data_IF_837105506577
#
_entry.id   IF_837105506577
#
_cell.length_a   1.000
_cell.length_b   1.000
_cell.length_c   1.000
_cell.angle_alpha   90.00
_cell.angle_beta   90.00
_cell.angle_gamma   90.00
#
_symmetry.space_group_name_H-M   'P 1'
#
loop_
_entity.id
_entity.type
_entity.pdbx_description
1 polymer ?
#
# COMPACT_ATOMS: atom_id res chain seq x y z
N UNK A 1 0.55 10.05 9.30
CA UNK A 1 1.20 8.60 8.75
C UNK A 1 2.07 8.04 9.79
N UNK A 2 3.26 8.05 9.71
CA UNK A 2 4.38 7.66 10.56
C UNK A 2 3.89 7.05 12.01
N UNK A 3 3.59 7.74 13.00
CA UNK A 3 2.93 7.47 14.46
C UNK A 3 1.72 6.71 14.63
N UNK A 4 1.00 6.94 13.97
CA UNK A 4 -0.46 6.11 13.75
C UNK A 4 -0.22 4.65 13.29
N UNK A 5 0.31 4.91 11.72
CA UNK A 5 0.66 3.53 11.85
C UNK A 5 1.38 2.63 12.69
N UNK A 6 2.34 3.13 12.89
CA UNK A 6 3.26 2.63 14.44
C UNK A 6 2.50 2.20 15.29
N UNK A 7 1.69 2.82 15.95
CA UNK A 7 0.48 2.20 17.26
C UNK A 7 -0.19 1.70 16.69
N UNK A 8 -0.70 1.12 15.63
CA UNK A 8 -1.81 0.56 15.20
C UNK A 8 -0.75 -1.13 15.10
N UNK A 9 0.62 -0.96 14.54
CA UNK A 9 0.96 -2.02 14.38
C UNK A 9 1.48 -2.59 15.73
N UNK A 10 1.87 -1.78 16.62
CA UNK A 10 1.83 -2.36 18.35
C UNK A 10 0.67 -2.98 18.86
N UNK A 11 -0.98 -2.22 18.44
CA UNK A 11 -1.69 -2.38 19.00
C UNK A 11 -2.46 -3.85 18.79
N UNK A 12 -2.09 -3.98 17.14
CA UNK A 12 -2.20 -5.31 16.78
C UNK A 12 -1.80 -6.68 17.22
N UNK A 13 -0.61 -6.15 17.57
CA UNK A 13 0.41 -7.37 17.97
C UNK A 13 0.15 -7.64 19.55
N UNK A 14 -0.11 -6.76 20.10
CA UNK A 14 -0.76 -6.75 21.83
C UNK A 14 -1.88 -7.25 21.41
N UNK A 15 -3.13 -7.07 20.53
CA UNK A 15 -4.35 -8.17 20.44
C UNK A 15 -4.05 -9.46 20.04
N UNK A 16 -2.76 -9.97 19.22
CA UNK A 16 -2.31 -11.35 19.00
C UNK A 16 -2.95 -12.07 18.01
N UNK A 17 -2.86 -10.65 17.21
CA UNK A 17 -3.41 -11.28 15.38
C UNK A 17 -4.48 -12.20 15.38
N UNK A 18 -5.59 -12.42 16.23
CA UNK A 18 -6.04 -13.79 16.58
C UNK A 18 -7.26 -13.72 15.56
N UNK A 19 -7.96 -13.22 14.73
CA UNK A 19 -9.14 -13.16 13.65
C UNK A 19 -8.37 -12.22 12.58
N UNK A 20 -9.27 -12.82 11.44
CA UNK A 20 -8.71 -12.22 9.84
C UNK A 20 -8.25 -10.86 9.61
N UNK A 21 -9.53 -10.17 10.25
CA UNK A 21 -9.56 -8.75 10.24
C UNK A 21 -8.17 -8.16 10.93
N UNK A 22 -8.13 -8.49 11.88
CA UNK A 22 -6.96 -8.01 12.66
C UNK A 22 -5.51 -8.21 11.82
N UNK A 23 -5.33 -9.36 11.09
CA UNK A 23 -4.20 -9.67 10.38
C UNK A 23 -4.37 -8.56 9.35
N UNK A 24 -5.27 -8.65 8.72
CA UNK A 24 -5.47 -7.22 7.50
C UNK A 24 -4.89 -6.03 7.78
N UNK A 25 -5.68 -5.63 8.84
CA UNK A 25 -5.16 -4.35 9.77
C UNK A 25 -3.38 -4.23 10.31
N UNK A 26 -3.43 -4.96 10.57
CA UNK A 26 -1.71 -5.25 11.20
C UNK A 26 -0.79 -4.98 9.19
N UNK A 27 -1.00 -6.02 8.31
CA UNK A 27 -0.64 -5.80 7.41
C UNK A 27 -0.89 -4.70 6.31
N UNK A 28 -2.09 -3.82 6.49
CA UNK A 28 -2.35 -3.03 5.69
C UNK A 28 -1.53 -1.19 6.60
N UNK A 29 -1.84 -1.32 7.95
CA UNK A 29 -0.68 -0.44 9.07
C UNK A 29 0.99 -0.64 8.23
N UNK A 30 1.58 -2.14 8.40
CA UNK A 30 2.86 -2.15 7.91
C UNK A 30 3.28 -2.02 6.49
N UNK A 31 2.47 -1.94 5.68
CA UNK A 31 2.42 -1.46 4.25
C UNK A 31 2.36 0.30 4.12
N UNK A 32 0.82 0.64 4.99
CA UNK A 32 0.88 1.74 5.00
C UNK A 32 2.09 2.88 5.63
N UNK A 33 2.43 2.16 6.35
CA UNK A 33 4.04 2.79 6.78
C UNK A 33 5.40 2.85 6.22
N UNK A 34 5.50 1.78 5.32
CA UNK A 34 6.17 1.69 4.35
C UNK A 34 6.39 2.68 3.56
N UNK A 35 4.75 3.22 2.90
CA UNK A 35 4.51 3.89 1.99
C UNK A 35 5.10 5.18 2.69
N UNK A 36 4.80 5.81 3.63
CA UNK A 36 4.74 7.19 4.41
C UNK A 36 6.70 7.16 4.19
N UNK A 37 7.19 5.96 5.17
CA UNK A 37 8.28 6.36 4.90
C UNK A 37 9.39 6.45 3.76
N UNK A 38 9.08 5.36 2.77
CA UNK A 38 9.66 5.98 1.03
C UNK A 38 9.24 7.26 0.66
N UNK A 39 7.65 8.12 1.11
CA UNK A 39 7.62 8.89 0.48
C UNK A 39 8.27 10.02 1.55
N UNK A 40 8.78 10.16 2.68
CA UNK A 40 9.35 11.03 3.40
C UNK A 40 10.82 11.01 2.79
N UNK A 41 11.49 9.43 2.37
CA UNK A 41 12.94 9.36 2.02
C UNK A 41 13.26 10.10 0.97
N UNK A 42 11.75 9.73 -0.03
CA UNK A 42 11.96 10.11 -1.37
C UNK A 42 12.14 12.02 -1.48
N UNK A 43 11.04 12.58 -0.71
CA UNK A 43 11.52 13.88 -0.67
C UNK A 43 12.47 14.32 0.17
N UNK A 44 12.70 13.95 1.33
CA UNK A 44 14.02 14.39 2.14
C UNK A 44 15.34 15.16 1.04
N UNK A 45 15.94 14.15 0.19
CA UNK A 45 17.14 14.96 -0.63
C UNK A 45 16.87 16.38 -1.40
N UNK A 46 15.61 16.20 -2.05
CA UNK A 46 14.92 17.64 -2.31
C UNK A 46 14.38 18.62 -2.05
N UNK A 47 14.74 18.43 -0.86
CA UNK A 47 14.58 19.50 0.59
C UNK A 47 15.60 19.57 1.75
N UNK A 48 16.77 18.75 1.64
CA UNK A 48 17.40 19.63 2.40
C UNK A 48 18.36 20.34 1.34
N UNK A 49 19.21 21.69 1.96
CA UNK A 49 19.65 22.08 0.92
C UNK A 49 20.89 21.79 0.50
N UNK A 50 21.36 22.37 -0.80
CA UNK A 50 22.65 22.07 -1.63
C UNK A 50 23.97 21.85 -0.86
N UNK A 51 24.31 22.38 0.47
CA UNK A 51 24.98 22.02 0.95
C UNK A 51 25.19 20.67 1.51
N UNK A 52 24.36 19.68 1.62
CA UNK A 52 24.14 18.62 2.14
C UNK A 52 24.21 17.34 0.66
N UNK A 53 23.76 17.45 0.06
CA UNK A 53 24.16 16.90 -1.33
C UNK A 53 25.56 17.29 -1.97
N UNK A 54 25.90 18.36 -2.07
CA UNK A 54 27.01 18.89 -2.63
C UNK A 54 28.47 17.48 -1.54
N UNK A 55 28.18 17.20 -0.55
CA UNK A 55 28.66 16.64 0.38
C UNK A 55 28.83 15.03 -0.45
N UNK A 56 27.83 14.61 -0.63
CA UNK A 56 27.84 13.53 -1.11
C UNK A 56 27.38 13.10 -2.81
N UNK A 57 28.00 14.06 -3.52
CA UNK A 57 28.36 14.33 -5.29
C UNK A 57 27.18 13.68 -5.48
N UNK A 58 25.87 13.86 -5.35
CA UNK A 58 24.77 13.43 -5.78
C UNK A 58 23.79 14.03 -5.67
N UNK A 59 23.02 13.80 -7.03
CA UNK A 59 22.17 15.20 -7.29
C UNK A 59 20.67 14.32 -6.49
N UNK A 60 20.19 15.36 -5.60
CA UNK A 60 18.56 14.82 -4.73
C UNK A 60 18.09 14.05 -5.92
N UNK A 61 17.47 15.13 -6.81
CA UNK A 61 16.39 14.67 -7.71
C UNK A 61 16.44 12.85 -8.32
N UNK A 62 17.68 12.89 -8.58
CA UNK A 62 17.83 11.35 -8.84
C UNK A 62 18.20 10.24 -7.84
N UNK A 63 18.03 10.76 -6.76
CA UNK A 63 18.30 10.22 -5.26
C UNK A 63 16.40 9.86 -4.70
N UNK A 64 15.98 10.79 -5.65
CA UNK A 64 14.30 11.01 -5.01
C UNK A 64 13.63 9.92 -5.91
N UNK A 65 14.04 9.82 -7.33
CA UNK A 65 13.20 9.25 -8.62
C UNK A 65 13.53 7.63 -8.25
N UNK A 66 15.03 7.35 -7.71
CA UNK A 66 15.35 6.08 -7.19
C UNK A 66 14.29 5.20 -6.01
N UNK A 67 14.06 6.25 -5.43
CA UNK A 67 13.40 5.91 -3.76
C UNK A 67 12.13 5.67 -4.16
N UNK A 68 11.70 6.97 -5.07
CA UNK A 68 10.52 7.02 -5.26
C UNK A 68 9.59 5.52 -5.99
N UNK A 69 10.52 4.91 -7.02
CA UNK A 69 10.21 3.75 -7.97
C UNK A 69 9.84 2.93 -6.47
N UNK A 70 10.51 2.73 -5.35
CA UNK A 70 10.07 1.54 -4.46
C UNK A 70 8.59 1.81 -3.90
N UNK A 71 8.11 3.14 -3.82
CA UNK A 71 6.90 3.58 -3.15
C UNK A 71 5.72 2.79 -3.99
N UNK A 72 5.55 2.90 -5.30
CA UNK A 72 4.54 1.61 -6.16
C UNK A 72 4.01 0.54 -5.67
N UNK A 73 4.67 -0.29 -5.32
CA UNK A 73 4.22 -1.27 -4.47
C UNK A 73 3.66 -1.44 -3.35
N UNK A 74 3.62 -1.01 -2.98
CA UNK A 74 3.31 -1.03 -1.70
C UNK A 74 2.18 0.04 -1.23
N UNK A 75 1.92 0.98 -2.16
CA UNK A 75 0.62 1.52 -2.09
C UNK A 75 -0.39 0.66 -2.76
N UNK A 76 -0.12 -0.20 -4.38
CA UNK A 76 -0.98 -0.64 -4.62
C UNK A 76 -1.30 -2.40 -3.27
N UNK A 77 -0.34 -2.74 -3.14
CA UNK A 77 -0.95 -3.68 -1.91
C UNK A 77 -1.77 -3.00 -0.48
N UNK A 78 -1.42 -1.58 -0.28
CA UNK A 78 -2.12 -1.08 0.84
C UNK A 78 -3.74 -1.05 -0.31
N UNK A 79 -3.91 -1.06 -1.50
CA UNK A 79 -5.18 -0.85 -2.19
C UNK A 79 -5.94 -2.23 -1.92
N UNK A 80 -5.10 -2.72 -2.46
CA UNK A 80 -5.66 -4.61 -2.50
C UNK A 80 -6.26 -4.91 -1.36
N UNK A 81 -5.38 -4.61 0.08
CA UNK A 81 -6.01 -4.97 1.27
C UNK A 81 -6.95 -4.40 1.42
N UNK A 82 -7.04 -3.09 1.19
CA UNK A 82 -8.38 -2.20 1.73
C UNK A 82 -9.46 -2.65 0.69
N UNK A 83 -9.43 -3.12 -0.21
CA UNK A 83 -10.22 -3.68 -1.15
C UNK A 83 -10.96 -5.06 -0.71
N UNK A 84 -9.58 -6.05 0.04
CA UNK A 84 -10.64 -7.08 0.64
C UNK A 84 -10.86 -7.28 1.52
N UNK A 85 -10.54 -6.20 2.66
CA UNK A 85 -11.36 -6.21 3.90
C UNK A 85 -12.10 -5.55 3.80
N UNK A 86 -12.78 -4.55 2.53
CA UNK A 86 -14.38 -3.71 2.28
C UNK A 86 -15.10 -5.24 1.90
N UNK A 87 -14.60 -5.87 1.11
CA UNK A 87 -15.32 -7.35 0.28
C UNK A 87 -15.79 -8.15 1.67
N UNK A 88 -14.81 -8.68 2.42
CA UNK A 88 -14.74 -9.65 3.45
C UNK A 88 -15.85 -8.60 4.00
N UNK A 89 -16.28 -7.33 4.09
CA UNK A 89 -16.97 -7.28 5.44
C UNK A 89 -18.48 -6.92 4.72
N UNK A 90 -18.43 -6.38 3.29
CA UNK A 90 -19.62 -6.64 2.80
C UNK A 90 -20.43 -7.81 2.99
N UNK A 91 -19.59 -9.25 2.25
CA UNK A 91 -19.76 -10.46 2.58
C UNK A 91 -20.26 -10.95 4.04
N UNK A 92 -19.67 -10.43 4.89
CA UNK A 92 -19.79 -11.09 6.42
C UNK A 92 -21.59 -10.22 6.81
N UNK A 93 -21.38 -9.68 6.04
CA UNK A 93 -23.42 -8.59 6.54
C UNK A 93 -24.12 -9.43 5.66
N UNK A 94 -23.82 -9.06 4.32
CA UNK A 94 -25.26 -9.65 3.50
C UNK A 94 -25.37 -11.12 3.72
N UNK A 95 -24.26 -12.08 4.02
CA UNK A 95 -24.89 -12.82 3.26
C UNK A 95 -23.75 -14.15 4.88
N UNK A 96 -24.64 -14.41 5.74
CA UNK A 96 -23.92 -13.98 7.33
C UNK A 96 -23.55 -16.09 7.57
N UNK A 97 -24.06 -16.91 6.19
CA UNK A 97 -23.73 -18.55 6.57
C UNK A 97 -22.46 -18.28 5.96
N UNK A 98 -21.62 -17.38 5.07
CA UNK A 98 -20.09 -16.92 4.95
C UNK A 98 -19.21 -16.54 5.82
N UNK A 99 -20.10 -16.17 7.21
CA UNK A 99 -19.08 -15.55 8.14
C UNK A 99 -17.83 -16.62 8.54
N UNK A 100 -17.81 -18.18 8.40
CA UNK A 100 -16.50 -19.22 8.72
C UNK A 100 -15.68 -19.57 7.10
N UNK A 101 -16.42 -18.48 6.08
CA UNK A 101 -15.45 -18.85 5.20
C UNK A 101 -13.65 -18.15 5.02
N UNK A 102 -13.82 -17.07 5.85
CA UNK A 102 -13.05 -16.09 6.15
C UNK A 102 -11.91 -16.53 7.45
N UNK A 103 -11.76 -17.75 7.28
CA UNK A 103 -10.39 -18.06 8.00
C UNK A 103 -9.19 -17.43 8.69
N UNK A 104 -8.41 -17.71 9.60
CA UNK A 104 -7.47 -17.26 10.09
C UNK A 104 -5.91 -17.49 8.94
N UNK A 105 -6.10 -18.76 8.36
CA UNK A 105 -5.11 -19.12 7.63
C UNK A 105 -4.91 -19.05 6.49
N UNK A 106 -6.47 -18.96 5.74
CA UNK A 106 -6.81 -18.31 4.44
C UNK A 106 -6.59 -16.81 4.63
N UNK A 107 -6.75 -16.46 5.09
CA UNK A 107 -7.13 -14.85 5.05
C UNK A 107 -4.70 -14.39 5.02
N UNK A 108 -4.50 -14.98 5.65
CA UNK A 108 -3.02 -15.10 5.92
C UNK A 108 -2.73 -15.67 4.36
N UNK A 109 -2.58 -15.98 3.97
CA UNK A 109 -2.42 -16.60 2.43
C UNK A 109 -2.72 -16.15 1.06
N UNK A 110 -4.29 -15.41 1.64
CA UNK A 110 -4.66 -14.64 0.46
C UNK A 110 -3.95 -13.15 0.39
N UNK A 111 -3.60 -12.84 1.71
CA UNK A 111 -3.12 -11.10 1.80
C UNK A 111 -1.24 -11.46 1.58
N UNK A 112 -1.26 -12.46 1.65
CA UNK A 112 0.57 -13.06 1.09
C UNK A 112 0.46 -13.23 -0.26
N UNK A 113 -0.20 -13.99 -1.01
CA UNK A 113 -0.26 -13.92 -2.06
C UNK A 113 -0.39 -12.11 -2.91
N UNK A 114 -1.39 -11.34 -2.18
CA UNK A 114 -1.86 -10.17 -2.93
C UNK A 114 -0.20 -9.06 -3.08
N UNK A 115 0.14 -9.44 -1.91
CA UNK A 115 1.62 -9.06 -1.68
C UNK A 115 2.39 -9.24 -2.15
N UNK A 116 3.03 -10.50 -2.30
CA UNK A 116 3.84 -10.81 -3.48
C UNK A 116 3.20 -10.67 -4.71
N UNK A 117 2.21 -10.51 -5.73
CA UNK A 117 1.70 -10.45 -6.53
C UNK A 117 1.84 -8.87 -7.03
N UNK A 118 1.54 -8.38 -6.47
CA UNK A 118 1.86 -7.24 -6.82
C UNK A 118 3.50 -5.99 -6.29
N UNK A 119 3.51 -6.62 -5.64
CA UNK A 119 5.46 -6.94 -5.48
C UNK A 119 5.93 -7.00 -6.98
N UNK A 120 5.65 -8.42 -7.02
CA UNK A 120 6.56 -9.13 -8.15
C UNK A 120 5.93 -8.44 -9.33
N UNK A 121 5.02 -7.52 -9.62
CA UNK A 121 4.14 -6.81 -10.98
C UNK A 121 5.19 -5.74 -10.84
N UNK A 122 5.41 -4.79 -10.16
CA UNK A 122 6.69 -3.60 -9.82
C UNK A 122 8.25 -4.24 -10.00
N UNK A 123 8.95 -5.09 -9.61
CA UNK A 123 9.53 -5.81 -10.01
C UNK A 123 10.73 -5.78 -11.05
N UNK A 124 10.14 -5.47 -12.16
CA UNK A 124 10.60 -5.29 -13.30
C UNK A 124 11.61 -3.81 -13.44
N UNK A 125 10.45 -2.36 -13.10
CA UNK A 125 11.08 -1.90 -12.66
C UNK A 125 12.21 -1.16 -11.59
N UNK A 126 11.71 -1.90 -10.24
CA UNK A 126 12.97 -2.03 -9.28
C UNK A 126 14.51 -2.05 -9.83
N UNK A 127 14.29 -3.33 -10.83
CA UNK A 127 15.42 -3.96 -11.57
C UNK A 127 16.49 -3.35 -12.74
N UNK A 128 15.60 -2.14 -13.30
CA UNK A 128 16.22 -1.42 -14.08
C UNK A 128 16.48 -0.10 -14.10
N UNK A 129 16.86 0.13 -12.92
CA UNK A 129 17.30 1.33 -12.68
C UNK A 129 17.87 1.70 -11.59
N UNK A 130 19.05 2.11 -11.25
CA UNK A 130 19.65 2.39 -10.03
C UNK A 130 20.37 3.65 -9.80
N UNK A 131 21.49 3.81 -8.87
CA UNK A 131 22.14 4.84 -8.71
C UNK A 131 23.65 4.63 -8.60
N UNK A 132 24.26 4.75 -9.80
CA UNK A 132 25.93 3.96 -10.50
C UNK A 132 26.74 5.06 -9.91
N UNK A 133 27.86 4.89 -9.23
CA UNK A 133 29.17 5.76 -9.55
C UNK A 133 30.46 5.94 -10.48
N UNK A 134 29.67 6.79 -11.43
CA UNK A 134 30.20 7.15 -12.74
C UNK A 134 31.81 8.19 -11.73
N UNK A 135 32.58 7.81 -12.77
CA UNK A 135 33.95 8.61 -12.31
C UNK A 135 34.14 10.06 -13.55
N UNK A 136 34.15 11.14 -12.91
CA UNK A 136 33.88 12.37 -13.79
C UNK A 136 35.00 12.96 -13.96
N UNK A 137 35.68 12.76 -14.88
CA UNK A 137 37.18 13.59 -15.18
C UNK A 137 37.33 14.92 -15.28
N UNK A 138 36.21 15.59 -15.48
CA UNK A 138 36.34 17.01 -15.45
C UNK A 138 36.18 17.75 -14.26
N UNK A 139 35.63 17.03 -13.19
CA UNK A 139 35.43 17.56 -12.10
C UNK A 139 36.40 16.76 -11.07
N UNK A 140 37.16 15.68 -11.46
CA UNK A 140 38.13 14.43 -10.64
C UNK A 140 37.33 13.69 -9.73
N UNK A 141 35.93 13.72 -9.30
CA UNK A 141 35.39 13.29 -8.51
C UNK A 141 34.75 12.06 -8.97
N UNK A 142 34.11 10.86 -8.01
CA UNK A 142 33.22 9.74 -8.55
C UNK A 142 31.53 10.56 -8.45
N UNK A 143 30.77 10.95 -9.21
CA UNK A 143 29.12 11.22 -9.27
C UNK A 143 28.25 9.98 -9.37
N UNK A 144 27.34 10.10 -8.71
CA UNK A 144 26.62 9.41 -8.48
C UNK A 144 25.44 9.20 -9.68
N UNK A 145 25.48 8.83 -10.75
CA UNK A 145 24.47 8.82 -11.69
C UNK A 145 23.19 8.05 -11.94
N UNK A 146 22.36 8.46 -12.34
CA UNK A 146 20.90 7.15 -12.47
C UNK A 146 21.63 6.52 -13.72
N UNK A 147 21.31 5.33 -13.50
CA UNK A 147 21.48 4.32 -14.69
C UNK A 147 19.44 4.15 -15.09
N UNK A 148 19.84 3.80 -15.71
CA UNK A 148 18.37 3.01 -16.65
C UNK A 148 19.10 2.50 -17.79
N UNK A 149 18.10 0.79 -17.88
CA UNK A 149 17.91 -0.01 -19.15
C UNK A 149 17.25 1.36 -20.45
N UNK A 150 17.44 0.87 -21.53
CA UNK A 150 16.54 1.41 -22.44
C UNK A 150 15.23 0.75 -22.05
N UNK A 151 14.89 0.06 -21.92
CA UNK A 151 13.14 -0.75 -21.66
C UNK A 151 12.93 -0.08 -20.55
N UNK A 152 13.08 0.66 -19.66
CA UNK A 152 12.95 0.82 -18.41
C UNK A 152 11.19 1.95 -18.47
N UNK A 153 11.62 2.74 -19.58
CA UNK A 153 10.78 4.02 -20.03
C UNK A 153 9.30 3.30 -20.38
N UNK A 154 9.30 2.21 -21.72
CA UNK A 154 8.08 1.00 -21.78
C UNK A 154 8.01 0.46 -20.38
N UNK A 155 8.95 -0.13 -19.19
CA UNK A 155 8.41 -0.40 -18.17
C UNK A 155 7.41 0.11 -17.26
N UNK A 156 7.69 1.33 -17.21
CA UNK A 156 7.24 2.27 -16.75
C UNK A 156 5.62 2.83 -17.12
N UNK A 157 5.96 3.29 -18.37
CA UNK A 157 4.27 3.21 -18.64
C UNK A 157 3.38 2.25 -18.48
N UNK A 158 3.69 1.44 -18.57
CA UNK A 158 2.73 -0.39 -19.14
C UNK A 158 2.61 -0.40 -17.42
N UNK A 159 3.43 -0.67 -16.39
CA UNK A 159 3.32 -1.01 -15.00
C UNK A 159 2.27 0.16 -14.68
N UNK A 160 2.62 1.71 -15.14
CA UNK A 160 2.01 2.45 -14.52
C UNK A 160 0.38 2.57 -14.58
N UNK A 161 0.09 2.20 -15.86
CA UNK A 161 -0.98 2.13 -16.30
C UNK A 161 -2.30 0.39 -15.87
N UNK A 162 -1.17 -0.07 -15.78
CA UNK A 162 -1.72 -1.53 -14.52
C UNK A 162 -2.00 -1.08 -13.83
N UNK A 163 -1.54 -0.19 -12.70
CA UNK A 163 -1.83 0.06 -10.90
C UNK A 163 -2.29 1.15 -11.21
N UNK A 164 -2.73 2.03 -12.01
CA UNK A 164 -3.60 3.05 -12.63
C UNK A 164 -5.31 2.35 -12.50
N UNK A 165 -5.25 1.38 -13.53
CA UNK A 165 -6.51 0.91 -13.67
C UNK A 165 -6.99 -0.16 -12.96
N UNK A 166 -6.07 -0.73 -11.72
CA UNK A 166 -6.26 -1.94 -10.42
C UNK A 166 -6.62 -0.73 -9.52
N UNK A 167 -5.93 0.13 -9.01
CA UNK A 167 -5.60 1.30 -8.26
C UNK A 167 -7.28 2.05 -8.01
N UNK A 168 -7.77 2.62 -9.78
CA UNK A 168 -9.38 2.79 -9.77
C UNK A 168 -10.15 1.53 -9.92
N UNK A 169 -10.45 0.46 -9.78
CA UNK A 169 -11.17 -0.45 -9.98
C UNK A 169 -10.97 -0.91 -8.24
N UNK A 170 -10.01 -0.94 -7.43
CA UNK A 170 -10.39 -1.20 -6.19
C UNK A 170 -10.91 -0.55 -5.55
N UNK A 171 -10.74 1.02 -5.61
CA UNK A 171 -11.88 2.08 -5.05
C UNK A 171 -13.00 2.20 -5.46
N UNK A 172 -13.52 1.76 -6.75
CA UNK A 172 -14.67 1.42 -7.04
C UNK A 172 -15.29 0.28 -6.10
N UNK A 173 -14.80 -0.96 -6.33
CA UNK A 173 -14.89 -1.87 -5.64
C UNK A 173 -15.69 -1.97 -3.80
N UNK A 174 -14.47 -0.66 -3.24
CA UNK A 174 -14.47 -0.12 -1.76
C UNK A 174 -15.87 0.76 -1.52
N UNK A 175 -16.10 1.66 -2.67
CA UNK A 175 -17.28 2.39 -2.67
C UNK A 175 -18.46 1.96 -2.54
N UNK A 176 -18.40 0.57 -3.50
CA UNK A 176 -19.32 0.06 -3.64
C UNK A 176 -20.14 -0.60 -2.36
N UNK A 177 -18.90 -1.38 -1.38
CA UNK A 177 -18.95 -2.18 -0.73
C UNK A 177 -19.82 -1.47 0.59
N UNK A 178 -18.83 -0.36 0.50
CA UNK A 178 -19.20 0.77 1.49
C UNK A 178 -20.79 0.96 1.35
N UNK A 179 -21.06 1.36 0.37
CA UNK A 179 -22.46 1.83 -0.05
C UNK A 179 -23.63 0.74 0.37
N UNK A 180 -22.88 -0.85 0.20
CA UNK A 180 -23.88 -2.08 0.51
C UNK A 180 -24.26 -2.54 2.14
N UNK A 181 -22.64 -1.94 2.55
CA UNK A 181 -22.47 -2.21 4.15
C UNK A 181 -23.52 -1.39 4.91
N UNK A 182 -23.52 0.10 4.42
CA UNK A 182 -24.19 1.30 5.43
C UNK A 182 -25.57 0.79 4.94
N UNK A 183 -25.90 0.18 4.07
CA UNK A 183 -27.30 0.09 3.90
C UNK A 183 -28.20 -0.66 4.35
N UNK A 184 -27.29 -1.91 4.83
CA UNK A 184 -27.75 -3.10 5.74
C UNK A 184 -27.80 -2.88 6.91
N UNK A 185 -26.55 -2.09 7.43
CA UNK A 185 -26.35 -1.66 8.46
C UNK A 185 -27.75 -0.94 9.34
N UNK A 186 -28.08 0.16 7.98
CA UNK A 186 -29.12 0.67 8.62
C UNK A 186 -30.60 0.49 8.40
N UNK A 187 -31.00 -0.91 7.82
CA UNK A 187 -32.08 -1.72 7.61
C UNK A 187 -32.25 -2.25 8.99
N UNK A 188 -31.14 -2.87 9.35
CA UNK A 188 -30.28 -4.14 10.22
C UNK A 188 -31.31 -3.29 11.68
N UNK A 189 -30.52 -1.79 11.91
CA UNK A 189 -31.04 -1.06 13.16
C UNK A 189 -32.36 -0.56 13.32
N UNK A 190 -33.29 -0.16 11.45
CA UNK A 190 -34.65 0.08 11.69
C UNK A 190 -35.44 -1.04 12.30
N UNK A 191 -35.28 -2.50 11.98
CA UNK A 191 -35.67 -3.29 12.16
C UNK A 191 -35.59 -3.84 14.24
N UNK A 192 -34.32 -3.58 14.58
CA UNK A 192 -34.12 -3.82 15.63
C UNK A 192 -34.83 -2.73 16.53
N UNK A 193 -34.99 -1.01 16.20
CA UNK A 193 -35.68 -0.52 16.91
C UNK A 193 -37.42 -0.83 16.47
N UNK A 194 -38.20 -1.25 16.02
CA UNK A 194 -39.36 -1.29 15.50
C UNK A 194 -39.95 -2.68 16.44
N UNK A 195 -39.15 -3.89 16.55
CA UNK A 195 -38.58 -4.78 17.30
C UNK A 195 -38.99 -4.18 18.99
N UNK A 196 -38.37 -3.23 19.23
CA UNK A 196 -38.10 -2.81 20.95
C UNK A 196 -39.32 -2.40 21.13
N UNK A 197 -40.23 -1.27 19.73
CA UNK A 197 -41.47 -0.57 20.35
C UNK A 197 -42.60 -1.82 20.93
N UNK A 198 -42.39 -2.50 19.75
CA UNK A 198 -43.71 -3.62 19.76
C UNK A 198 -43.81 -4.21 20.74
N UNK A 199 -42.75 -4.39 21.69
CA UNK A 199 -42.85 -5.33 22.93
C UNK A 199 -42.58 -4.58 24.09
N UNK A 200 -43.19 -3.11 23.96
CA UNK A 200 -43.80 -2.61 25.17
C UNK A 200 -45.13 -2.17 25.20
#
# INVERSE_FOLDING_TARGET
>A
GVIANFINIIVYLKLGLKDSISICFFVLSCTDLACVLLHVFANAPTSLSGHFLERWNTDGGKVSFVIAAYYGPFYDISQGITTFIAVQKCWCVALPCFKNTFTRTRTVCIVSCISLALFSLHMPILTTQGLAGMFDPVRNRTIQQLWMLEISGKLYSAVGLISLVFTNTCQMIVIFCLIVLASSLRASSKFRRATKIAST
#
